data_IF_417371988681
#
_entry.id   IF_417371988681
#
_cell.length_a   1.000
_cell.length_b   1.000
_cell.length_c   1.000
_cell.angle_alpha   90.00
_cell.angle_beta   90.00
_cell.angle_gamma   90.00
#
_symmetry.space_group_name_H-M   'P 1'
#
loop_
_entity.id
_entity.type
_entity.pdbx_description
1 polymer ?
#
# COMPACT_ATOMS: atom_id res chain seq x y z
N UNK A 1 19.13 11.75 23.37
CA UNK A 1 20.20 10.93 22.48
C UNK A 1 21.28 10.84 24.14
N UNK A 2 22.31 9.96 23.99
CA UNK A 2 22.87 9.91 25.23
C UNK A 2 24.37 10.97 24.53
N UNK A 3 24.63 11.48 26.02
CA UNK A 3 26.58 12.62 25.59
C UNK A 3 27.44 12.25 25.12
N UNK A 4 27.77 10.92 24.63
CA UNK A 4 28.53 9.86 23.79
C UNK A 4 28.21 9.97 22.60
N UNK A 5 27.03 9.98 22.51
CA UNK A 5 26.55 9.43 20.69
C UNK A 5 26.86 11.54 20.45
N UNK A 6 26.37 12.50 21.25
CA UNK A 6 26.26 13.82 21.10
C UNK A 6 27.43 14.31 20.41
N UNK A 7 28.66 13.83 21.36
CA UNK A 7 30.21 14.24 21.62
C UNK A 7 30.50 13.39 20.05
N UNK A 8 29.97 12.65 19.75
CA UNK A 8 30.25 11.45 18.28
C UNK A 8 30.18 12.33 17.34
N UNK A 9 28.78 13.01 16.98
CA UNK A 9 27.92 13.93 16.08
C UNK A 9 28.91 14.82 15.74
N UNK A 10 29.35 15.61 17.22
CA UNK A 10 30.04 16.75 16.95
C UNK A 10 31.53 16.83 16.62
N UNK A 11 32.22 15.57 16.57
CA UNK A 11 33.91 15.06 16.21
C UNK A 11 33.40 14.91 15.21
N UNK A 12 31.86 14.83 14.05
CA UNK A 12 32.28 14.19 12.66
C UNK A 12 32.28 12.85 12.34
N UNK A 13 31.86 11.91 12.83
CA UNK A 13 32.13 10.64 13.32
C UNK A 13 30.99 10.40 11.87
N UNK A 14 31.19 9.37 10.58
CA UNK A 14 30.00 8.67 10.12
C UNK A 14 30.43 7.51 10.66
N UNK A 15 30.54 7.12 11.74
CA UNK A 15 30.25 5.49 12.37
C UNK A 15 28.74 5.48 13.20
N UNK A 16 28.06 4.57 12.54
CA UNK A 16 27.00 4.16 13.38
C UNK A 16 26.00 5.72 13.67
N UNK A 17 25.95 6.77 12.91
CA UNK A 17 25.02 7.66 12.48
C UNK A 17 23.75 7.51 12.88
N UNK A 18 23.22 8.19 13.92
CA UNK A 18 21.49 8.01 14.20
C UNK A 18 20.52 8.16 13.26
N UNK A 19 19.72 7.78 12.89
CA UNK A 19 18.62 8.05 11.73
C UNK A 19 17.98 10.29 12.18
N UNK A 20 18.37 9.87 10.75
CA UNK A 20 17.79 11.99 10.76
C UNK A 20 15.98 11.67 10.84
N UNK A 21 15.69 12.67 12.14
CA UNK A 21 14.59 12.84 11.64
C UNK A 21 13.69 14.04 10.50
N UNK A 22 13.12 13.63 9.99
CA UNK A 22 12.26 13.56 8.98
C UNK A 22 11.07 14.89 9.28
N UNK A 23 11.77 16.07 8.56
CA UNK A 23 10.91 17.47 8.41
C UNK A 23 9.26 17.12 7.97
N UNK A 24 9.26 16.03 6.99
CA UNK A 24 7.95 15.61 6.38
C UNK A 24 7.00 14.68 6.75
N UNK A 25 5.89 14.85 7.29
CA UNK A 25 4.99 14.22 7.32
C UNK A 25 3.81 13.50 6.42
N UNK A 26 4.16 11.95 6.21
CA UNK A 26 3.59 11.70 5.17
C UNK A 26 2.29 10.61 5.74
N UNK A 27 1.53 10.96 5.24
CA UNK A 27 0.38 10.01 6.08
C UNK A 27 -0.05 9.40 4.74
N UNK A 28 -0.22 8.29 4.96
CA UNK A 28 -0.95 6.96 4.06
C UNK A 28 -2.20 6.62 4.42
N UNK A 29 -3.65 7.23 3.35
CA UNK A 29 -5.01 6.97 3.51
C UNK A 29 -5.16 5.80 2.76
N UNK A 30 -4.90 4.47 3.11
CA UNK A 30 -5.62 3.42 2.65
C UNK A 30 -6.85 3.47 2.71
N UNK A 31 -7.20 3.73 1.25
CA UNK A 31 -8.95 3.52 1.14
C UNK A 31 -9.09 2.96 -0.02
N UNK A 32 -10.07 2.90 -0.62
CA UNK A 32 -10.60 2.14 -2.41
C UNK A 32 -11.48 3.60 -2.99
N UNK A 33 -10.80 3.50 -4.29
CA UNK A 33 -10.94 4.70 -4.95
C UNK A 33 -12.64 4.94 -5.12
N UNK A 34 -13.10 4.00 -4.98
CA UNK A 34 -14.85 4.40 -5.45
C UNK A 34 -15.81 3.96 -4.72
N UNK A 35 -15.30 3.61 -3.63
CA UNK A 35 -15.59 2.91 -1.87
C UNK A 35 -15.77 4.32 -1.24
N UNK A 36 -14.39 4.60 -0.92
CA UNK A 36 -14.50 6.05 0.20
C UNK A 36 -13.95 7.36 -0.56
N UNK A 37 -15.02 7.27 -1.89
CA UNK A 37 -14.61 8.57 -3.16
C UNK A 37 -15.14 9.55 -2.05
N UNK A 38 -16.49 10.12 -1.11
CA UNK A 38 -17.25 10.47 -0.97
C UNK A 38 -16.01 10.97 0.36
N UNK A 39 -15.23 10.41 1.37
CA UNK A 39 -14.55 10.56 2.47
C UNK A 39 -13.71 11.60 1.37
N UNK A 40 -13.01 11.01 0.97
CA UNK A 40 -11.49 11.33 0.27
C UNK A 40 -11.96 12.71 -0.17
N UNK A 41 -12.94 12.76 -0.91
CA UNK A 41 -13.23 14.02 -1.13
C UNK A 41 -13.85 15.02 -0.45
N UNK A 42 -14.47 14.91 0.37
CA UNK A 42 -14.62 15.85 2.04
C UNK A 42 -13.49 16.07 2.57
N UNK A 43 -12.69 15.00 2.92
CA UNK A 43 -11.06 15.02 3.60
C UNK A 43 -10.14 16.05 2.53
N UNK A 44 -10.13 15.76 1.18
CA UNK A 44 -9.20 17.06 0.22
C UNK A 44 -9.84 18.56 0.56
N UNK A 45 -11.11 18.70 0.68
CA UNK A 45 -12.03 19.81 0.45
C UNK A 45 -11.83 20.30 1.69
N UNK A 46 -11.92 19.93 2.85
CA UNK A 46 -12.35 20.42 4.49
C UNK A 46 -11.38 20.27 5.29
N UNK A 47 -10.84 19.24 5.21
CA UNK A 47 -9.90 18.68 6.46
C UNK A 47 -7.90 19.26 5.96
N UNK A 48 -8.17 18.68 4.65
CA UNK A 48 -6.44 18.75 4.13
C UNK A 48 -5.86 20.13 4.45
N UNK A 49 -6.68 21.38 4.08
CA UNK A 49 -5.83 22.23 4.29
C UNK A 49 -5.83 22.80 5.87
N UNK A 50 -6.83 22.70 6.85
CA UNK A 50 -6.81 22.88 7.71
C UNK A 50 -5.37 21.78 8.09
N UNK A 51 -5.29 20.60 8.30
CA UNK A 51 -4.23 19.65 8.21
C UNK A 51 -2.85 20.40 7.90
N UNK A 52 -2.59 21.04 6.69
CA UNK A 52 -1.85 21.69 6.29
C UNK A 52 -1.25 22.71 7.15
N UNK A 53 -2.13 23.47 7.29
CA UNK A 53 -2.00 25.11 8.11
C UNK A 53 -1.77 24.47 9.53
N UNK A 54 -2.08 23.75 10.25
CA UNK A 54 -1.63 22.98 11.58
C UNK A 54 -0.46 22.53 11.79
N UNK A 55 -0.16 21.72 11.02
CA UNK A 55 1.29 21.14 10.37
C UNK A 55 2.29 22.42 9.92
N UNK A 56 1.90 23.20 9.32
CA UNK A 56 2.98 24.11 8.99
C UNK A 56 3.22 25.80 10.53
N UNK A 57 1.95 25.58 10.84
CA UNK A 57 2.00 26.61 11.86
C UNK A 57 2.69 26.16 13.32
N UNK A 58 2.07 25.17 13.56
CA UNK A 58 2.27 24.47 14.79
C UNK A 58 3.89 24.56 14.70
N UNK A 59 4.50 23.41 13.88
CA UNK A 59 5.61 22.51 13.92
C UNK A 59 6.52 22.74 12.91
N UNK A 60 6.15 23.80 11.72
CA UNK A 60 7.31 24.22 10.85
C UNK A 60 7.12 23.13 9.74
N UNK A 61 5.96 21.79 9.86
CA UNK A 61 6.72 20.86 8.71
C UNK A 61 5.77 20.77 7.51
N UNK A 62 6.21 20.18 6.42
CA UNK A 62 5.37 19.90 5.44
C UNK A 62 4.23 18.85 5.07
N UNK A 63 3.30 18.88 5.27
CA UNK A 63 2.03 17.72 5.27
C UNK A 63 2.02 17.54 3.56
N UNK A 64 2.23 16.14 3.29
CA UNK A 64 1.37 15.27 2.36
C UNK A 64 1.24 13.95 2.34
N UNK A 65 0.10 14.34 1.65
CA UNK A 65 -0.85 13.15 1.48
C UNK A 65 -1.45 12.33 0.14
N UNK A 66 -1.35 11.07 0.64
CA UNK A 66 -1.45 10.18 -0.38
C UNK A 66 -2.56 9.28 -0.14
N UNK A 67 -3.45 8.95 -0.80
CA UNK A 67 -4.47 8.70 -0.90
C UNK A 67 -4.62 6.89 -1.77
N UNK A 68 -4.83 5.78 -1.05
CA UNK A 68 -5.03 4.68 -1.86
C UNK A 68 -6.47 4.26 -2.41
N UNK A 69 -6.34 3.49 -3.69
CA UNK A 69 -7.60 3.19 -4.59
C UNK A 69 -8.34 1.66 -4.52
N UNK A 70 -8.22 0.83 -3.30
CA UNK A 70 -9.12 -0.11 -3.00
C UNK A 70 -8.83 -0.98 -2.41
N UNK A 71 -9.96 -1.95 -2.13
CA UNK A 71 -8.70 -3.65 -1.26
C UNK A 71 -7.79 -3.58 -2.07
N UNK A 72 -8.19 -3.57 -3.77
CA UNK A 72 -7.22 -3.41 -4.86
C UNK A 72 -6.68 -4.08 -5.77
N UNK A 73 -6.42 -3.76 -7.37
CA UNK A 73 -5.88 -4.81 -7.94
C UNK A 73 -4.61 -5.42 -7.05
N UNK A 74 -4.79 -6.76 -6.92
CA UNK A 74 -3.97 -7.90 -6.55
C UNK A 74 -3.36 -8.21 -7.53
N UNK A 75 -2.08 -7.30 -7.79
CA UNK A 75 -1.11 -7.72 -8.67
C UNK A 75 -0.26 -8.91 -8.68
N UNK A 76 0.01 -9.59 -10.04
CA UNK A 76 0.72 -10.52 -10.05
C UNK A 76 2.67 -9.68 -9.85
N UNK A 77 3.37 -10.63 -8.98
CA UNK A 77 4.53 -10.63 -8.95
C UNK A 77 5.73 -9.86 -9.72
N UNK A 78 6.10 -8.61 -9.98
CA UNK A 78 6.86 -8.15 -11.01
C UNK A 78 7.98 -9.65 -11.10
N UNK A 79 8.20 -9.52 -9.50
CA UNK A 79 9.85 -10.45 -9.15
C UNK A 79 9.25 -11.94 -9.00
N UNK A 80 9.73 -13.49 -9.30
CA UNK A 80 9.49 -13.98 -8.42
C UNK A 80 10.68 -15.28 -8.27
N UNK A 81 10.68 -15.50 -7.35
CA UNK A 81 12.06 -16.64 -6.63
C UNK A 81 12.24 -18.15 -7.58
N UNK A 82 13.31 -17.64 -7.93
CA UNK A 82 13.40 -19.31 -9.51
C UNK A 82 13.05 -20.25 -8.54
N UNK A 83 13.66 -20.43 -7.73
CA UNK A 83 12.93 -21.84 -7.24
C UNK A 83 11.47 -22.26 -7.00
N UNK A 84 10.96 -20.96 -6.90
CA UNK A 84 9.18 -20.78 -6.44
C UNK A 84 8.83 -20.99 -7.86
N UNK A 85 8.83 -20.12 -8.84
CA UNK A 85 8.66 -20.09 -10.00
C UNK A 85 8.77 -21.65 -10.47
N UNK A 86 9.81 -21.85 -10.52
CA UNK A 86 9.64 -23.60 -11.03
C UNK A 86 8.68 -24.62 -10.36
N UNK A 87 8.44 -24.45 -8.81
CA UNK A 87 7.73 -25.11 -8.44
C UNK A 87 5.82 -24.78 -9.21
N UNK A 88 5.77 -23.39 -9.29
CA UNK A 88 4.86 -23.02 -9.80
C UNK A 88 4.30 -23.59 -10.88
N UNK A 89 5.08 -23.56 -11.78
CA UNK A 89 5.21 -24.08 -13.48
C UNK A 89 4.97 -25.63 -13.24
N UNK A 90 5.77 -26.45 -12.56
CA UNK A 90 5.52 -27.60 -12.23
C UNK A 90 4.32 -28.20 -11.97
N UNK A 91 3.54 -27.68 -10.54
CA UNK A 91 2.37 -27.54 -10.33
C UNK A 91 1.14 -27.52 -11.49
N UNK A 92 1.18 -26.71 -12.69
CA UNK A 92 0.78 -26.42 -13.27
C UNK A 92 0.49 -27.36 -14.52
N UNK A 93 1.88 -27.83 -14.83
CA UNK A 93 2.30 -28.93 -15.89
C UNK A 93 1.81 -30.32 -14.80
N UNK A 94 1.54 -30.40 -14.01
CA UNK A 94 1.11 -31.92 -13.18
C UNK A 94 -0.64 -31.64 -13.37
N UNK A 95 -0.90 -30.84 -13.75
CA UNK A 95 -2.37 -30.75 -13.96
C UNK A 95 -2.75 -30.74 -15.03
N UNK A 96 -2.29 -31.00 -16.35
CA UNK A 96 -2.46 -30.71 -17.73
C UNK A 96 -2.70 -29.08 -18.23
N UNK A 97 -1.97 -28.29 -17.29
CA UNK A 97 -2.43 -26.48 -18.03
C UNK A 97 -0.95 -26.01 -18.78
N UNK A 98 -1.40 -25.39 -19.96
CA UNK A 98 -0.08 -25.16 -20.68
C UNK A 98 0.56 -23.82 -20.00
N UNK A 99 1.70 -23.69 -19.60
CA UNK A 99 2.13 -22.74 -18.99
C UNK A 99 3.28 -21.45 -20.06
N UNK A 100 2.60 -22.01 -21.43
CA UNK A 100 3.47 -21.17 -22.48
C UNK A 100 3.24 -19.15 -21.77
N UNK A 101 2.29 -19.11 -21.48
CA UNK A 101 1.84 -17.09 -21.55
C UNK A 101 2.46 -17.02 -20.09
N UNK A 102 2.71 -17.73 -19.23
CA UNK A 102 3.90 -17.52 -17.75
C UNK A 102 5.53 -17.78 -18.60
N UNK A 103 5.86 -18.54 -19.38
CA UNK A 103 7.18 -18.43 -19.84
C UNK A 103 7.40 -17.56 -20.54
N UNK A 104 5.91 -17.26 -21.59
CA UNK A 104 6.78 -15.82 -22.78
C UNK A 104 6.72 -14.62 -21.50
N UNK A 105 5.79 -13.84 -20.36
CA UNK A 105 5.88 -12.88 -19.93
C UNK A 105 6.51 -12.73 -18.28
N UNK A 106 7.57 -14.40 -18.23
CA UNK A 106 8.49 -14.19 -17.02
C UNK A 106 9.78 -14.59 -17.78
N UNK A 107 11.12 -13.96 -17.25
CA UNK A 107 12.34 -14.45 -17.73
C UNK A 107 12.69 -14.46 -16.83
N UNK A 108 13.93 -15.34 -17.03
CA UNK A 108 14.65 -15.61 -15.52
C UNK A 108 16.28 -14.65 -15.84
N UNK A 109 16.28 -14.10 -14.55
CA UNK A 109 17.49 -12.92 -14.35
C UNK A 109 18.65 -13.92 -13.51
N UNK A 110 19.65 -14.40 -14.16
CA UNK A 110 20.51 -14.95 -13.42
C UNK A 110 21.70 -14.36 -12.88
N UNK A 111 21.29 -12.78 -13.06
CA UNK A 111 22.58 -12.15 -12.36
C UNK A 111 21.77 -11.96 -11.23
N UNK A 112 20.46 -12.27 -10.53
CA UNK A 112 20.23 -12.42 -8.83
C UNK A 112 20.59 -13.09 -8.39
N UNK A 113 21.12 -13.11 -7.04
CA UNK A 113 21.06 -14.41 -6.25
C UNK A 113 20.51 -14.61 -5.09
N UNK A 114 19.55 -14.75 -4.87
CA UNK A 114 19.29 -16.33 -5.50
C UNK A 114 18.67 -15.72 -6.89
N UNK A 115 18.52 -16.65 -8.55
CA UNK A 115 17.98 -16.22 -9.32
C UNK A 115 16.61 -16.16 -8.90
N UNK A 116 16.21 -15.10 -10.24
CA UNK A 116 14.94 -14.62 -10.27
C UNK A 116 14.17 -15.11 -11.46
N UNK A 117 12.58 -15.05 -11.58
CA UNK A 117 12.00 -14.87 -12.93
C UNK A 117 11.68 -13.15 -12.79
N UNK A 118 11.50 -12.51 -14.06
CA UNK A 118 11.21 -11.01 -13.49
C UNK A 118 10.32 -10.69 -14.78
N UNK A 119 8.86 -10.30 -14.47
CA UNK A 119 7.61 -9.80 -15.36
C UNK A 119 7.94 -8.62 -16.48
N UNK A 120 8.57 -9.53 -17.87
CA UNK A 120 8.58 -8.47 -18.57
C UNK A 120 8.04 -7.10 -18.83
N UNK A 121 8.39 -5.90 -19.31
CA UNK A 121 7.45 -4.65 -19.62
C UNK A 121 6.43 -5.33 -20.80
N UNK A 122 5.46 -4.14 -20.38
CA UNK A 122 4.43 -5.31 -21.27
C UNK A 122 4.67 -4.37 -23.13
N UNK A 123 5.25 -3.37 -23.31
CA UNK A 123 5.70 -2.62 -24.69
C UNK A 123 6.65 -3.63 -25.24
N UNK A 124 7.14 -4.59 -24.36
CA UNK A 124 8.20 -5.84 -25.12
C UNK A 124 7.50 -6.49 -26.05
N UNK A 125 6.01 -7.06 -25.62
CA UNK A 125 5.21 -7.81 -25.84
C UNK A 125 4.38 -6.83 -27.33
N UNK A 126 3.68 -5.95 -26.45
CA UNK A 126 2.44 -5.27 -26.87
C UNK A 126 3.03 -4.11 -27.29
N UNK A 127 3.67 -3.74 -28.78
CA UNK A 127 4.62 -2.50 -28.81
C UNK A 127 3.26 -1.53 -29.24
N UNK A 128 2.14 -1.45 -28.97
CA UNK A 128 1.47 -0.40 -29.36
C UNK A 128 0.66 -0.18 -27.64
N UNK A 129 0.92 -0.55 -26.86
CA UNK A 129 0.31 -0.42 -25.69
C UNK A 129 -0.08 0.90 -25.43
N UNK A 130 1.33 1.68 -25.23
CA UNK A 130 1.68 3.22 -24.87
C UNK A 130 1.77 3.99 -26.23
N UNK A 131 1.04 3.79 -27.15
CA UNK A 131 1.35 4.16 -28.63
C UNK A 131 0.24 5.33 -28.95
N UNK A 132 -0.14 6.36 -28.13
CA UNK A 132 -0.99 7.58 -28.69
C UNK A 132 -1.52 7.84 -29.82
N UNK A 133 -0.38 8.05 -30.46
CA UNK A 133 -0.14 8.16 -31.77
C UNK A 133 -1.39 7.45 -33.21
N UNK A 134 -1.07 6.18 -32.66
CA UNK A 134 -2.45 5.02 -33.22
C UNK A 134 -3.72 4.76 -32.29
N UNK A 135 -4.73 5.42 -31.85
CA UNK A 135 -5.34 5.22 -30.47
C UNK A 135 -6.20 3.45 -30.84
N UNK A 136 -6.29 3.16 -31.80
CA UNK A 136 -7.20 1.99 -32.25
C UNK A 136 -6.24 0.89 -32.14
N UNK A 137 -4.77 0.71 -32.57
CA UNK A 137 -3.91 -0.30 -31.59
C UNK A 137 -3.63 0.17 -30.34
N UNK A 138 -3.35 1.05 -29.92
CA UNK A 138 -3.58 1.03 -28.35
C UNK A 138 -4.32 0.46 -27.47
N UNK A 139 -6.03 0.66 -28.13
CA UNK A 139 -6.77 0.16 -27.40
C UNK A 139 -6.63 -1.33 -27.90
N UNK A 140 -6.31 -1.48 -28.52
CA UNK A 140 -6.11 -3.27 -28.71
C UNK A 140 -5.37 -4.27 -28.19
N UNK A 141 -4.33 -3.77 -27.85
CA UNK A 141 -2.67 -4.02 -26.66
C UNK A 141 -3.60 -3.53 -25.63
N UNK A 142 -4.05 -2.52 -25.50
CA UNK A 142 -4.32 -2.37 -24.01
C UNK A 142 -5.55 -3.82 -23.34
N UNK A 143 -6.07 -4.14 -24.44
CA UNK A 143 -7.68 -5.22 -24.32
C UNK A 143 -6.75 -6.60 -24.49
N UNK A 144 -6.21 -6.94 -24.83
CA UNK A 144 -5.31 -7.85 -25.01
C UNK A 144 -4.54 -7.89 -23.60
N UNK A 145 -3.58 -7.19 -23.20
CA UNK A 145 -3.38 -7.08 -22.06
C UNK A 145 -3.67 -7.10 -20.69
N UNK A 146 -4.83 -6.65 -20.53
CA UNK A 146 -6.19 -7.29 -19.81
C UNK A 146 -6.35 -8.42 -19.62
N UNK A 147 -6.51 -8.74 -20.79
CA UNK A 147 -7.14 -10.38 -21.36
C UNK A 147 -5.93 -11.50 -20.52
N UNK A 148 -4.64 -10.95 -20.76
CA UNK A 148 -3.43 -11.42 -20.80
C UNK A 148 -3.22 -11.84 -19.47
N UNK A 149 -3.51 -10.48 -18.55
CA UNK A 149 -3.13 -10.60 -17.51
C UNK A 149 -4.32 -11.31 -16.44
N UNK A 150 -5.49 -11.23 -16.41
CA UNK A 150 -6.35 -12.37 -15.82
C UNK A 150 -6.37 -13.96 -16.44
N UNK A 151 -6.17 -13.82 -17.27
CA UNK A 151 -5.18 -15.20 -17.32
C UNK A 151 -3.96 -15.58 -16.86
N UNK A 152 -3.06 -15.04 -16.45
CA UNK A 152 -1.56 -15.06 -15.77
C UNK A 152 -2.08 -14.89 -14.14
N UNK A 153 -3.12 -14.48 -13.91
CA UNK A 153 -3.40 -14.50 -12.77
C UNK A 153 -4.38 -15.63 -12.21
N UNK A 154 -5.44 -16.06 -12.54
CA UNK A 154 -5.57 -17.38 -12.53
C UNK A 154 -5.07 -19.21 -12.86
N UNK A 155 -3.77 -18.38 -13.18
CA UNK A 155 -2.43 -19.48 -13.41
C UNK A 155 -1.81 -19.74 -12.46
N UNK A 156 -1.30 -18.44 -11.93
CA UNK A 156 -0.29 -18.32 -10.88
C UNK A 156 -1.22 -18.55 -9.37
N UNK A 157 -2.41 -18.22 -9.41
CA UNK A 157 -3.28 -18.73 -8.26
C UNK A 157 -3.43 -19.84 -7.67
N UNK A 158 -3.85 -20.49 -8.70
CA UNK A 158 -3.77 -21.37 -9.05
C UNK A 158 -3.00 -22.78 -8.92
N UNK A 159 -1.97 -22.45 -8.98
CA UNK A 159 0.11 -23.12 -9.47
C UNK A 159 -0.10 -23.11 -7.49
N UNK A 160 -0.05 -21.45 -7.15
CA UNK A 160 0.00 -21.19 -5.47
C UNK A 160 -0.71 -21.84 -4.98
N UNK A 161 -2.20 -22.07 -4.85
CA UNK A 161 -2.95 -22.79 -4.14
C UNK A 161 -2.30 -24.66 -3.86
N UNK A 162 -1.74 -25.13 -5.30
CA UNK A 162 -1.51 -26.26 -5.30
C UNK A 162 -0.20 -26.59 -4.74
N UNK A 163 0.64 -25.69 -4.94
CA UNK A 163 2.06 -25.75 -4.06
C UNK A 163 1.33 -25.86 -2.51
N UNK A 164 0.87 -25.22 -2.06
CA UNK A 164 0.40 -25.02 -0.48
C UNK A 164 -0.23 -26.03 -0.14
N UNK A 165 -1.71 -26.50 -0.74
CA UNK A 165 -1.91 -27.95 -0.48
C UNK A 165 -0.70 -29.16 -0.57
N UNK A 166 0.10 -28.96 -1.82
CA UNK A 166 1.02 -30.20 -1.67
C UNK A 166 2.55 -29.77 -0.70
N UNK A 167 2.17 -28.94 0.65
CA UNK A 167 3.17 -28.30 1.72
C UNK A 167 4.57 -28.01 1.05
N UNK A 168 4.37 -27.85 -0.16
CA UNK A 168 5.75 -27.03 -1.04
C UNK A 168 6.19 -25.44 -1.20
N UNK A 169 4.84 -24.72 -0.84
CA UNK A 169 4.82 -23.16 -0.36
C UNK A 169 4.38 -23.12 1.41
N UNK A 170 4.78 -22.18 2.09
CA UNK A 170 4.02 -22.26 3.44
C UNK A 170 3.07 -20.60 2.82
N UNK A 171 1.92 -20.60 3.58
CA UNK A 171 0.88 -19.71 3.77
C UNK A 171 1.32 -18.98 3.02
N UNK A 172 2.34 -18.09 3.63
CA UNK A 172 2.09 -16.54 3.31
C UNK A 172 2.95 -16.52 1.76
N UNK A 173 4.18 -17.21 1.70
CA UNK A 173 4.04 -17.59 -0.04
C UNK A 173 3.27 -17.89 -0.75
N UNK A 174 2.13 -18.33 -0.21
CA UNK A 174 0.74 -18.78 -1.27
C UNK A 174 0.08 -17.51 -1.23
N UNK A 175 -0.09 -16.82 -0.36
CA UNK A 175 -1.21 -15.80 0.15
C UNK A 175 -0.66 -14.40 -0.94
N UNK A 176 0.94 -14.47 -1.19
CA UNK A 176 1.24 -13.49 -1.54
C UNK A 176 0.75 -13.36 -3.50
N UNK A 177 0.34 -14.26 -3.62
CA UNK A 177 -0.78 -14.60 -4.88
C UNK A 177 -1.95 -13.63 -4.87
N UNK A 178 -2.24 -14.14 -4.05
CA UNK A 178 -3.90 -13.43 -3.49
C UNK A 178 -3.95 -11.94 -2.89
N UNK A 179 -2.64 -11.90 -2.22
CA UNK A 179 -2.87 -9.92 -1.39
C UNK A 179 -2.81 -9.17 -2.02
N UNK A 180 -3.93 -8.07 -1.75
CA UNK A 180 -3.97 -6.70 -2.76
C UNK A 180 -2.98 -5.86 -2.32
N UNK A 181 -3.06 -4.61 -3.21
CA UNK A 181 -2.31 -3.96 -2.71
C UNK A 181 -2.24 -3.15 -1.43
N UNK A 182 -3.37 -2.83 -0.59
CA UNK A 182 -4.18 -2.57 0.48
C UNK A 182 -3.85 -3.26 1.27
N UNK A 183 -3.89 -4.74 1.14
CA UNK A 183 -3.38 -5.73 2.26
C UNK A 183 -2.06 -5.58 2.89
N UNK A 184 -0.97 -5.45 1.75
CA UNK A 184 0.29 -5.23 1.61
C UNK A 184 0.72 -3.63 2.35
N UNK A 185 0.26 -2.94 2.18
CA UNK A 185 -0.10 -1.11 2.67
C UNK A 185 0.02 -1.68 4.44
N UNK A 186 -1.45 -2.26 4.46
CA UNK A 186 -1.95 -2.38 6.30
C UNK A 186 -1.07 -3.41 6.85
N UNK A 187 -0.12 -4.64 6.09
CA UNK A 187 0.66 -5.23 6.39
C UNK A 187 2.06 -4.51 7.25
N UNK A 188 2.46 -3.81 6.16
CA UNK A 188 3.62 -2.77 6.41
C UNK A 188 3.27 -2.12 7.30
N UNK A 189 1.94 -0.96 7.36
CA UNK A 189 2.03 0.09 7.91
C UNK A 189 1.38 0.30 9.68
N UNK A 190 1.03 -1.26 9.65
CA UNK A 190 0.54 -1.46 11.03
C UNK A 190 0.84 -2.89 11.51
N UNK A 191 0.62 -4.10 10.78
CA UNK A 191 0.29 -5.32 11.42
C UNK A 191 2.10 -5.62 11.73
N UNK A 192 2.78 -5.53 10.81
CA UNK A 192 4.14 -5.80 11.25
C UNK A 192 5.52 -4.09 12.03
N UNK A 193 4.69 -3.56 12.44
CA UNK A 193 5.18 -2.33 13.36
C UNK A 193 4.62 -2.57 14.27
N UNK A 194 6.08 -2.61 14.81
CA UNK A 194 6.34 -2.54 16.69
C UNK A 194 5.84 -2.23 17.75
N UNK A 195 5.55 -0.45 17.10
CA UNK A 195 4.25 0.29 17.63
C UNK A 195 3.33 1.27 16.88
N UNK A 196 2.27 0.55 17.22
CA UNK A 196 0.70 1.22 16.45
C UNK A 196 0.16 2.87 16.88
N UNK A 197 0.63 2.92 18.54
CA UNK A 197 -0.09 4.18 19.14
C UNK A 197 0.18 5.43 18.74
N UNK A 198 1.48 5.88 18.06
CA UNK A 198 2.18 6.55 17.78
C UNK A 198 2.19 7.21 16.29
N UNK A 199 1.79 6.34 15.38
CA UNK A 199 2.62 6.61 14.00
C UNK A 199 1.64 5.83 13.03
N UNK A 200 -0.03 5.34 13.94
CA UNK A 200 -1.16 4.44 13.17
C UNK A 200 -2.35 5.22 13.73
N UNK A 201 -3.40 4.99 12.44
CA UNK A 201 -4.95 6.02 12.68
C UNK A 201 -5.49 4.84 11.60
N UNK A 202 -6.05 4.23 12.11
CA UNK A 202 -7.10 3.42 11.65
C UNK A 202 -8.71 3.41 11.54
N UNK A 203 -9.29 3.93 10.28
CA UNK A 203 -10.93 4.34 10.28
C UNK A 203 -11.50 3.36 9.25
N UNK A 204 -12.37 3.00 9.41
CA UNK A 204 -13.01 1.92 8.47
C UNK A 204 -14.36 1.70 8.84
N UNK A 205 -15.04 1.81 7.34
CA UNK A 205 -16.89 1.55 7.55
C UNK A 205 -16.75 0.11 7.08
N UNK A 206 -18.09 -0.39 7.51
CA UNK A 206 -19.06 -1.01 6.53
C UNK A 206 -20.40 -0.37 5.89
N UNK A 207 -20.43 -0.85 5.02
CA UNK A 207 -21.72 -0.63 4.51
C UNK A 207 -23.27 -1.48 4.37
N UNK A 208 -24.04 -1.57 5.10
CA UNK A 208 -25.09 -2.37 5.30
C UNK A 208 -25.75 -1.81 3.87
N UNK A 209 -26.43 -3.41 3.67
CA UNK A 209 -27.82 -3.39 2.86
C UNK A 209 -27.07 -2.72 1.12
N UNK A 210 -26.01 -3.04 0.52
CA UNK A 210 -25.52 -2.71 -0.37
C UNK A 210 -26.75 -3.27 -1.39
N UNK A 211 -26.90 -2.10 -3.00
CA UNK A 211 -27.79 -2.83 -3.79
C UNK A 211 -27.40 -3.86 -4.62
N UNK A 212 -27.20 -4.87 -4.68
CA UNK A 212 -26.55 -6.04 -5.39
C UNK A 212 -27.38 -6.05 -7.20
N UNK A 213 -28.45 -5.48 -6.75
CA UNK A 213 -29.53 -5.29 -8.74
C UNK A 213 -28.20 -4.87 -9.40
N UNK A 214 -28.07 -3.70 -8.92
CA UNK A 214 -26.78 -2.86 -10.06
C UNK A 214 -25.39 -3.08 -9.33
N UNK A 215 -24.72 -3.94 -10.38
CA UNK A 215 -23.86 -4.70 -10.21
C UNK A 215 -22.60 -3.34 -10.73
N UNK A 216 -23.06 -2.88 -11.49
CA UNK A 216 -21.90 -1.85 -11.93
C UNK A 216 -22.00 -0.78 -10.87
N UNK A 217 -23.08 -0.37 -9.71
CA UNK A 217 -22.78 0.51 -8.90
C UNK A 217 -22.00 -0.28 -7.86
N UNK A 218 -22.71 -1.29 -7.34
CA UNK A 218 -22.14 -2.40 -6.31
C UNK A 218 -20.68 -2.78 -6.44
N UNK A 219 -20.37 -2.80 -7.87
CA UNK A 219 -18.94 -3.19 -7.95
C UNK A 219 -17.78 -1.85 -7.56
N UNK A 220 -18.65 -1.04 -6.88
CA UNK A 220 -17.96 0.78 -6.61
C UNK A 220 -17.64 0.36 -5.30
N UNK A 221 -17.99 -0.71 -4.04
CA UNK A 221 -18.42 -0.83 -3.16
C UNK A 221 -17.89 -2.36 -2.62
N UNK A 222 -18.08 -3.30 -3.12
CA UNK A 222 -18.24 -4.69 -3.26
C UNK A 222 -17.54 -5.31 -4.38
N UNK A 223 -16.20 -6.11 -4.36
CA UNK A 223 -15.31 -7.01 -4.98
C UNK A 223 -16.82 -7.62 -5.68
N UNK A 224 -16.75 -7.92 -7.24
CA UNK A 224 -17.43 -8.45 -7.96
C UNK A 224 -16.52 -9.04 -9.25
N UNK A 225 -16.83 -10.76 -9.25
CA UNK A 225 -16.26 -11.78 -10.03
C UNK A 225 -17.04 -12.82 -10.53
N UNK A 226 -17.51 -13.10 -11.92
CA UNK A 226 -17.88 -13.57 -12.81
C UNK A 226 -19.45 -13.41 -12.55
N UNK A 227 -19.58 -11.81 -12.45
CA UNK A 227 -21.39 -11.35 -12.05
C UNK A 227 -21.90 -11.58 -10.65
N UNK A 228 -21.08 -11.89 -9.80
CA UNK A 228 -21.03 -12.96 -8.63
C UNK A 228 -20.33 -11.61 -7.29
N UNK A 229 -21.03 -11.48 -6.14
CA UNK A 229 -19.63 -11.47 -5.35
C UNK A 229 -18.74 -12.08 -5.03
N UNK A 230 -17.93 -11.51 -5.27
CA UNK A 230 -16.23 -12.51 -4.78
C UNK A 230 -16.34 -12.58 -3.10
N UNK A 231 -16.70 -14.09 -3.08
CA UNK A 231 -16.85 -14.37 -2.09
C UNK A 231 -15.14 -14.94 -1.21
N UNK A 232 -14.23 -14.85 -2.00
CA UNK A 232 -13.28 -15.24 -1.55
C UNK A 232 -12.60 -13.48 -1.26
N UNK A 233 -12.33 -12.97 -1.65
CA UNK A 233 -12.47 -11.20 -1.54
C UNK A 233 -13.03 -10.70 -0.26
N UNK A 234 -14.45 -10.78 0.14
CA UNK A 234 -14.74 -10.56 0.96
C UNK A 234 -14.82 -11.39 2.47
N UNK A 235 -13.95 -12.30 2.48
CA UNK A 235 -13.38 -13.22 3.09
C UNK A 235 -11.80 -12.67 3.82
N UNK A 236 -11.24 -12.42 2.71
CA UNK A 236 -10.17 -11.86 3.22
C UNK A 236 -10.23 -10.36 3.73
N UNK A 237 -10.97 -9.20 3.23
CA UNK A 237 -11.27 -8.05 3.55
C UNK A 237 -11.61 -8.20 5.16
N UNK A 238 -13.12 -9.44 5.68
CA UNK A 238 -13.24 -9.63 6.89
C UNK A 238 -12.10 -9.74 7.60
N UNK A 239 -11.15 -10.48 7.28
CA UNK A 239 -10.41 -11.03 8.21
C UNK A 239 -9.40 -9.83 8.65
N UNK A 240 -8.73 -9.25 7.67
CA UNK A 240 -7.99 -7.94 7.53
C UNK A 240 -8.97 -6.97 8.59
N UNK A 241 -9.79 -6.68 7.85
CA UNK A 241 -10.71 -5.53 8.71
C UNK A 241 -11.39 -5.88 10.04
N UNK A 242 -11.63 -7.17 10.42
CA UNK A 242 -12.38 -7.08 11.56
C UNK A 242 -11.08 -7.97 12.50
N UNK A 243 -10.68 -8.59 12.14
CA UNK A 243 -9.91 -9.90 13.01
C UNK A 243 -8.62 -9.14 13.03
N UNK A 244 -7.91 -8.89 11.93
CA UNK A 244 -6.18 -8.64 12.05
C UNK A 244 -5.64 -7.24 12.43
N UNK A 245 -6.51 -6.52 11.89
CA UNK A 245 -6.60 -5.23 12.05
C UNK A 245 -6.87 -4.58 13.88
N UNK A 246 -8.12 -4.83 14.15
CA UNK A 246 -8.82 -4.60 15.40
C UNK A 246 -7.98 -5.12 16.77
N UNK A 247 -6.84 -6.50 16.27
CA UNK A 247 -6.19 -7.36 17.47
C UNK A 247 -4.93 -6.08 17.43
N UNK A 248 -4.75 -5.57 16.92
CA UNK A 248 -3.08 -5.01 16.64
C UNK A 248 -3.00 -3.30 16.56
N UNK A 249 -4.06 -2.75 16.36
CA UNK A 249 -4.06 -1.22 16.36
C UNK A 249 -4.91 -0.76 18.15
N UNK A 250 -3.66 0.30 18.22
CA UNK A 250 -4.32 0.64 19.25
C UNK A 250 -6.26 1.27 19.57
N UNK A 251 -6.79 0.83 20.80
CA UNK A 251 -8.59 1.28 20.53
C UNK A 251 -8.73 3.10 20.30
N UNK A 252 -7.75 3.95 20.58
CA UNK A 252 -7.49 5.33 21.13
C UNK A 252 -7.07 5.92 19.64
N UNK A 253 -6.65 4.81 18.58
CA UNK A 253 -6.14 5.47 17.07
C UNK A 253 -7.20 4.35 15.83
N UNK A 254 -8.72 3.95 16.53
CA UNK A 254 -9.22 2.74 15.70
C UNK A 254 -10.42 3.57 15.95
N UNK A 255 -11.09 3.78 14.36
CA UNK A 255 -12.64 4.07 14.45
C UNK A 255 -13.34 3.16 13.40
N UNK A 256 -14.48 2.97 13.92
CA UNK A 256 -15.67 1.72 13.05
C UNK A 256 -16.63 2.69 12.93
N UNK A 257 -17.05 2.76 11.81
CA UNK A 257 -18.29 3.28 10.80
C UNK A 257 -19.24 2.34 10.20
N UNK A 258 -21.05 2.65 10.87
CA UNK A 258 -21.86 1.61 9.84
C UNK A 258 -22.35 2.54 8.95
N UNK A 259 -22.69 2.33 7.97
CA UNK A 259 -23.47 3.34 6.90
C UNK A 259 -24.72 2.32 6.09
N UNK A 260 -25.29 2.79 6.12
CA UNK A 260 -26.71 2.35 5.02
C UNK A 260 -26.50 2.91 3.60
N UNK A 261 -26.60 1.89 2.86
CA UNK A 261 -26.68 1.80 1.25
C UNK A 261 -28.28 3.10 1.38
N UNK A 262 -28.27 4.16 0.56
CA UNK A 262 -29.05 4.68 0.22
C UNK A 262 -29.42 5.24 -1.31
N UNK A 263 -30.64 4.58 -1.44
CA UNK A 263 -31.34 4.86 -3.19
C UNK A 263 -30.51 4.28 -3.98
N UNK A 264 -30.32 5.11 -5.19
CA UNK A 264 -29.38 4.43 -6.47
C UNK A 264 -28.42 4.54 -6.54
N UNK A 265 -27.89 5.90 -5.82
CA UNK A 265 -26.65 5.98 -5.69
C UNK A 265 -25.63 5.32 -4.23
N UNK A 266 -26.34 4.87 -3.64
CA UNK A 266 -25.66 3.99 -2.67
C UNK A 266 -25.18 5.39 -1.04
N UNK A 267 -24.38 5.74 -1.49
CA UNK A 267 -23.49 6.82 -0.65
C UNK A 267 -23.25 8.25 -1.55
N UNK A 268 -24.12 9.20 -0.92
CA UNK A 268 -24.09 10.54 -1.24
C UNK A 268 -24.14 11.40 -0.59
N UNK A 269 -23.08 12.55 -0.34
CA UNK A 269 -23.11 13.75 0.51
C UNK A 269 -23.74 13.94 1.04
N UNK A 270 -25.12 14.18 0.54
CA UNK A 270 -26.51 14.82 1.01
C UNK A 270 -27.08 13.98 1.93
N UNK A 271 -27.29 12.84 1.95
CA UNK A 271 -27.46 11.58 2.64
C UNK A 271 -26.42 10.79 3.73
N UNK A 272 -25.60 11.10 3.88
CA UNK A 272 -24.25 10.78 4.86
C UNK A 272 -23.85 12.12 5.51
N UNK A 273 -23.99 13.33 5.49
CA UNK A 273 -23.12 14.29 6.06
C UNK A 273 -23.03 14.48 7.55
N UNK A 274 -23.57 13.89 8.21
CA UNK A 274 -23.53 13.62 9.77
C UNK A 274 -22.33 12.46 9.97
N UNK A 275 -22.15 11.22 9.15
CA UNK A 275 -21.26 10.36 9.01
C UNK A 275 -19.97 11.36 8.66
N UNK A 276 -20.58 11.67 7.39
CA UNK A 276 -18.51 12.62 6.65
C UNK A 276 -18.22 13.67 7.75
N UNK A 277 -19.12 14.25 8.32
CA UNK A 277 -18.85 15.28 9.72
C UNK A 277 -18.02 14.33 10.46
N UNK A 278 -18.42 13.28 11.00
CA UNK A 278 -17.71 12.67 12.26
C UNK A 278 -16.21 11.81 11.77
N UNK A 279 -16.73 11.41 10.52
CA UNK A 279 -15.21 11.09 9.88
C UNK A 279 -13.96 11.95 10.03
N UNK A 280 -15.10 13.10 9.07
CA UNK A 280 -13.44 14.21 9.20
C UNK A 280 -13.33 14.80 10.40
N UNK A 281 -14.16 14.71 11.42
CA UNK A 281 -13.32 15.40 12.78
C UNK A 281 -12.85 14.26 13.39
N UNK A 282 -12.63 12.88 13.08
CA UNK A 282 -12.01 11.75 13.75
C UNK A 282 -10.84 11.79 13.20
N UNK A 283 -10.89 12.21 11.82
CA UNK A 283 -9.57 12.19 10.62
C UNK A 283 -8.19 13.08 11.36
N UNK A 284 -9.09 14.68 11.44
CA UNK A 284 -8.64 15.68 11.82
C UNK A 284 -7.55 15.31 13.68
N UNK A 285 -8.37 15.37 14.37
CA UNK A 285 -8.56 14.90 15.18
C UNK A 285 -7.19 14.10 16.09
N UNK A 286 -7.20 12.67 15.17
CA UNK A 286 -6.35 11.61 15.02
C UNK A 286 -5.48 11.88 14.83
N UNK A 287 -4.92 12.71 13.48
CA UNK A 287 -3.78 13.32 12.45
C UNK A 287 -2.96 14.19 13.30
N UNK A 288 -3.75 15.24 13.69
CA UNK A 288 -3.40 16.18 14.98
C UNK A 288 -2.47 16.02 15.97
N UNK A 289 -3.41 14.85 16.83
CA UNK A 289 -2.55 14.17 18.10
C UNK A 289 -1.30 13.05 17.36
N UNK A 290 -1.02 12.25 16.73
CA UNK A 290 -0.41 11.99 16.04
C UNK A 290 0.88 12.48 15.52
N UNK A 291 0.36 14.21 14.86
CA UNK A 291 1.64 14.98 14.69
C UNK A 291 2.40 15.21 15.89
N UNK A 292 1.50 15.58 17.28
CA UNK A 292 1.96 16.38 18.32
C UNK A 292 2.96 15.26 19.41
N UNK A 293 2.23 14.04 19.31
CA UNK A 293 2.99 13.10 19.70
C UNK A 293 4.22 12.75 18.92
N UNK A 294 4.32 12.25 17.68
CA UNK A 294 5.96 12.87 16.94
C UNK A 294 6.79 13.74 17.24
N UNK A 295 6.04 14.71 17.03
CA UNK A 295 6.50 16.30 17.66
C UNK A 295 7.25 16.60 18.45
N UNK A 296 6.66 15.74 19.94
CA UNK A 296 6.63 15.74 21.36
C UNK A 296 8.32 14.86 21.69
N UNK A 297 8.72 13.82 20.62
CA UNK A 297 9.82 13.28 20.90
C UNK A 297 10.82 14.07 19.83
N UNK A 298 11.11 14.97 18.83
CA UNK A 298 12.34 15.71 18.89
C UNK A 298 12.52 16.98 19.58
N UNK A 299 14.07 16.53 19.83
CA UNK A 299 14.71 17.46 20.81
C UNK A 299 14.52 19.41 19.81
N UNK A 300 13.44 20.20 20.13
CA UNK A 300 13.74 21.41 19.26
C UNK A 300 14.50 21.90 20.28
N UNK A 301 15.39 21.60 21.33
CA UNK A 301 16.64 23.10 22.07
C UNK A 301 16.80 23.33 20.50
N UNK A 302 18.24 24.73 21.29
CA UNK A 302 18.98 24.99 20.56
C UNK A 302 20.41 23.96 19.73
N UNK A 303 20.05 23.26 20.94
CA UNK A 303 21.53 22.28 20.78
C UNK A 303 20.60 21.18 20.03
N UNK A 304 19.57 20.63 20.65
CA UNK A 304 18.68 19.54 19.16
C UNK A 304 18.88 20.09 18.03
N UNK A 305 18.72 21.49 17.40
CA UNK A 305 18.48 21.59 15.71
C UNK A 305 19.76 21.45 15.40
N UNK A 306 20.68 22.04 16.17
CA UNK A 306 22.31 22.05 15.71
C UNK A 306 22.68 20.50 15.49
N UNK A 307 22.59 19.49 16.66
CA UNK A 307 22.97 18.35 16.32
C UNK A 307 21.89 17.82 15.15
N UNK A 308 20.70 17.97 15.10
CA UNK A 308 20.11 17.29 13.75
C UNK A 308 21.01 18.25 12.35
N UNK A 309 21.42 19.67 12.34
CA UNK A 309 21.36 19.72 11.08
C UNK A 309 23.07 19.13 10.84
N UNK A 310 24.08 18.67 12.29
CA UNK A 310 25.44 18.59 12.20
C UNK A 310 25.11 16.70 11.38
N UNK A 311 24.15 16.07 12.01
CA UNK A 311 23.54 14.69 11.53
C UNK A 311 23.06 14.66 9.74
N UNK A 312 22.70 15.31 9.57
CA UNK A 312 22.20 15.79 8.46
C UNK A 312 23.13 15.87 7.03
N UNK A 313 24.04 16.61 7.90
CA UNK A 313 25.56 16.78 6.74
C UNK A 313 26.25 15.74 6.86
N UNK A 314 26.35 14.85 8.32
CA UNK A 314 27.28 13.48 8.32
C UNK A 314 26.60 12.40 7.39
N UNK A 315 25.25 12.63 7.48
CA UNK A 315 24.69 11.52 6.33
C UNK A 315 24.89 12.10 4.93
N UNK A 316 24.68 13.17 4.79
CA UNK A 316 25.01 13.70 3.34
C UNK A 316 26.24 12.69 2.58
N UNK A 317 27.49 13.38 3.28
CA UNK A 317 28.83 13.12 3.45
C UNK A 317 28.89 11.26 3.08
N UNK A 318 28.18 10.62 4.58
CA UNK A 318 28.50 9.22 4.00
C UNK A 318 27.65 8.76 3.14
N UNK A 319 26.80 9.36 2.18
CA UNK A 319 26.27 8.94 1.11
C UNK A 319 27.09 9.48 0.11
N UNK A 320 27.49 10.76 0.07
CA UNK A 320 28.51 10.97 -1.09
C UNK A 320 29.70 10.08 -1.23
N UNK A 321 30.28 9.64 -0.10
CA UNK A 321 31.64 8.91 -0.08
C UNK A 321 30.81 7.34 -0.36
N UNK A 322 30.14 6.54 -0.25
CA UNK A 322 29.64 5.73 -0.88
C UNK A 322 29.27 5.55 -2.40
N UNK A 323 28.89 6.63 -2.72
CA UNK A 323 28.47 7.17 -4.44
C UNK A 323 30.05 7.08 -5.08
N UNK A 324 30.83 7.58 -4.26
CA UNK A 324 32.55 7.76 -4.96
C UNK A 324 33.41 6.48 -4.42
N UNK A 325 33.16 5.42 -5.13
CA UNK A 325 34.46 4.30 -4.12
C UNK A 325 35.40 5.09 -4.62
N UNK A 326 36.71 5.06 -3.27
CA UNK A 326 37.83 5.10 -3.91
C UNK A 326 38.52 4.49 -4.89
N UNK A 327 38.63 5.04 -5.88
CA UNK A 327 39.80 4.90 -6.83
C UNK A 327 41.12 4.84 -6.20
N UNK A 328 41.35 4.03 -5.49
CA UNK A 328 42.64 3.76 -5.29
C UNK A 328 43.41 2.29 -5.73
#
# INVERSE_FOLDING_TARGET
MDDRTVDRIFCGSLANLPPISSKILRIFTSSTFTDMGMERNTLMAEVYPKLKEYCREKHGLEFQFFGGQKYGYRPIPAVILGSEFLLLREALQSMNIETTLLDTWYKIDTNAVPFVYILQWISTILVNFNNKRVPKLQAQDQATWWDTLAKMQKLLRKAAQTCYNQRKIDKDAMHNYFMSVTEREVINGILNVKNTRNHCLAQVRYINNINLQNLRRAGNFIDIANRQVDSEAVKLLSNLRDDRLPAKIEASNYHRYTVEWIGREGLSPDTHAEYLQEFCTHFYKGITRLVDRAMRKEDNSPQGQVITEILQHLHACNNSVKVFPRVL
#
